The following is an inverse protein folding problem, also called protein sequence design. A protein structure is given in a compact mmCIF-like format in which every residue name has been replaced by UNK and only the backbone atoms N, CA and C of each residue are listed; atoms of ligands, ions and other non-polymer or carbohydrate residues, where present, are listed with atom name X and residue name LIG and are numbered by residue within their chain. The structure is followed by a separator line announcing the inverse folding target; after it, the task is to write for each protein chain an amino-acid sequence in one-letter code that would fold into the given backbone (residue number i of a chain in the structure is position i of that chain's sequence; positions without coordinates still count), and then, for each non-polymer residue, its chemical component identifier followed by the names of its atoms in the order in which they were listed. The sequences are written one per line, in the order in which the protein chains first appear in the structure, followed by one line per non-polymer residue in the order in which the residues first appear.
data_IF_496861107715
#
_entry.id   IF_496861107715
#
_cell.length_a   1.000
_cell.length_b   1.000
_cell.length_c   1.000
_cell.angle_alpha   90.00
_cell.angle_beta   90.00
_cell.angle_gamma   90.00
#
_symmetry.space_group_name_H-M   'P 1'
#
loop_
_entity.id
_entity.type
_entity.pdbx_description
1 polymer ?
#
# COMPACT_ATOMS: atom_id res chain seq x y z
N UNK A 1 13.74 5.60 -5.52
CA UNK A 1 13.32 4.31 -5.14
C UNK A 1 11.89 4.45 -6.04
N UNK A 2 11.72 3.14 -6.42
CA UNK A 2 10.46 2.31 -6.91
C UNK A 2 10.04 1.19 -6.26
N UNK A 3 8.50 1.36 -6.34
CA UNK A 3 7.47 -0.03 -6.52
C UNK A 3 7.95 -1.12 -7.75
N UNK A 4 8.75 -1.90 -7.70
CA UNK A 4 9.60 -2.42 -8.26
C UNK A 4 8.14 -3.79 -8.84
N UNK A 5 7.29 -4.02 -8.09
CA UNK A 5 6.24 -5.22 -8.70
C UNK A 5 5.05 -5.14 -8.19
N UNK A 6 4.31 -5.48 -8.37
CA UNK A 6 2.94 -5.92 -8.44
C UNK A 6 2.60 -7.47 -8.43
N UNK A 7 1.39 -7.98 -7.18
CA UNK A 7 0.63 -9.20 -6.83
C UNK A 7 -0.33 -9.21 -7.85
N UNK A 8 -1.14 -7.57 -6.99
CA UNK A 8 -2.63 -7.48 -7.11
C UNK A 8 -2.62 -6.43 -8.38
N UNK A 9 -3.42 -7.71 -9.52
CA UNK A 9 -3.68 -7.06 -10.90
C UNK A 9 -4.34 -5.49 -10.76
N UNK A 10 -5.80 -5.58 -10.23
CA UNK A 10 -6.62 -4.06 -10.43
C UNK A 10 -5.64 -3.22 -9.54
N UNK A 11 -4.11 -3.32 -9.20
CA UNK A 11 -3.30 -2.19 -7.75
C UNK A 11 -2.03 -1.81 -9.11
N UNK A 12 -1.58 -2.66 -10.13
CA UNK A 12 -1.36 -2.60 -11.37
C UNK A 12 -1.53 -1.96 -12.46
N UNK A 13 -2.96 -1.99 -12.66
CA UNK A 13 -3.73 -1.72 -13.78
C UNK A 13 -4.00 0.37 -12.74
N UNK A 14 -3.88 0.76 -11.85
CA UNK A 14 -3.96 1.69 -11.04
C UNK A 14 -3.03 2.74 -11.03
N UNK A 15 -1.76 1.74 -11.21
CA UNK A 15 -0.51 2.65 -10.80
C UNK A 15 0.28 2.59 -12.57
N UNK A 16 -0.34 1.73 -13.40
CA UNK A 16 0.58 2.27 -14.30
C UNK A 16 -0.82 2.84 -15.76
N UNK A 17 -2.27 2.76 -15.64
CA UNK A 17 -2.95 3.94 -16.35
C UNK A 17 -4.28 4.28 -15.66
N UNK A 18 -3.96 4.84 -14.24
CA UNK A 18 -4.77 5.58 -13.61
C UNK A 18 -6.20 4.51 -13.14
N UNK A 19 -6.36 3.30 -13.83
CA UNK A 19 -7.54 2.71 -13.55
C UNK A 19 -7.65 2.08 -12.45
N UNK A 20 -8.42 3.11 -11.46
CA UNK A 20 -8.75 3.08 -9.87
C UNK A 20 -10.41 2.87 -9.69
N UNK A 21 -10.96 2.52 -10.81
CA UNK A 21 -12.89 2.22 -10.67
C UNK A 21 -13.14 1.61 -9.87
N UNK A 22 -12.26 0.80 -9.48
CA UNK A 22 -12.86 -0.81 -8.63
C UNK A 22 -12.66 -0.25 -7.25
N UNK A 23 -12.08 0.88 -6.95
CA UNK A 23 -12.01 1.17 -5.40
C UNK A 23 -13.47 2.18 -5.19
N UNK A 24 -13.64 1.97 -4.23
CA UNK A 24 -15.25 2.49 -3.59
C UNK A 24 -14.27 4.30 -3.68
N UNK A 25 -15.34 5.56 -4.02
CA UNK A 25 -14.49 6.60 -4.15
C UNK A 25 -14.70 7.36 -2.67
N UNK A 26 -15.33 7.01 -1.88
CA UNK A 26 -14.60 7.13 -0.38
C UNK A 26 -13.37 6.75 0.01
N UNK A 27 -12.55 5.86 -0.47
CA UNK A 27 -10.84 5.97 0.50
C UNK A 27 -10.07 5.42 -1.32
N UNK A 28 -10.61 5.58 -2.01
CA UNK A 28 -9.25 5.00 -3.33
C UNK A 28 -8.27 6.31 -2.82
N UNK A 29 -8.28 7.49 -3.04
CA UNK A 29 -7.13 8.26 -2.68
C UNK A 29 -6.38 7.85 -1.44
N UNK A 30 -6.94 7.09 -0.56
CA UNK A 30 -6.06 6.66 0.29
C UNK A 30 -5.55 5.82 0.04
N UNK A 31 -5.58 4.63 -1.14
CA UNK A 31 -4.59 4.03 -1.61
C UNK A 31 -3.36 4.56 -2.27
N UNK A 32 -4.47 5.55 -3.48
CA UNK A 32 -3.41 6.39 -3.95
C UNK A 32 -1.86 6.79 -2.63
N UNK A 33 -2.82 7.68 -2.15
CA UNK A 33 -1.72 8.21 -1.51
C UNK A 33 -0.60 7.15 -0.72
N UNK A 34 -0.83 6.16 -0.46
CA UNK A 34 -0.17 5.00 0.41
C UNK A 34 1.10 4.36 -0.75
N UNK A 35 0.40 4.18 -1.68
CA UNK A 35 1.39 3.83 -2.79
C UNK A 35 2.51 5.14 -3.19
N UNK A 36 2.05 6.28 -3.38
CA UNK A 36 3.05 7.33 -3.59
C UNK A 36 3.96 7.39 -2.42
N UNK A 37 3.55 7.06 -1.03
CA UNK A 37 4.55 7.15 0.03
C UNK A 37 4.99 6.06 0.34
N UNK A 38 5.04 4.69 -0.25
CA UNK A 38 5.35 3.53 -0.53
C UNK A 38 6.71 3.98 -1.65
N UNK A 39 6.42 4.63 -2.85
CA UNK A 39 7.47 4.85 -3.92
C UNK A 39 8.29 5.95 -3.44
N UNK A 40 8.22 6.79 -2.85
CA UNK A 40 8.94 7.62 -1.93
C UNK A 40 9.86 6.98 -0.48
N UNK A 41 9.38 6.07 -0.16
CA UNK A 41 10.44 5.32 1.16
C UNK A 41 11.57 4.31 0.59
N UNK A 42 12.50 5.05 1.04
CA UNK A 42 13.99 4.87 0.70
C UNK A 42 14.70 3.84 2.00
N UNK A 43 14.17 4.14 3.37
CA UNK A 43 14.63 3.23 4.43
C UNK A 43 13.07 2.90 5.07
N UNK A 44 13.54 1.87 5.86
CA UNK A 44 12.54 1.30 6.86
C UNK A 44 11.90 2.28 8.24
N UNK A 45 12.53 3.18 8.43
CA UNK A 45 12.02 4.32 9.15
C UNK A 45 11.18 5.50 8.46
N UNK A 46 10.92 5.49 6.95
CA UNK A 46 10.13 5.69 6.54
C UNK A 46 8.60 5.49 6.25
N UNK A 47 9.50 3.72 5.98
CA UNK A 47 7.79 3.33 6.74
C UNK A 47 6.97 3.23 7.66
N UNK A 48 8.20 3.28 9.05
CA UNK A 48 7.09 3.44 10.34
C UNK A 48 6.56 4.99 10.06
N UNK A 49 7.35 6.32 9.88
CA UNK A 49 6.78 7.23 9.39
C UNK A 49 5.38 7.24 8.85
N UNK A 50 5.29 6.44 7.86
CA UNK A 50 3.49 6.94 7.09
C UNK A 50 3.03 5.81 7.94
N UNK A 51 3.30 5.28 8.73
CA UNK A 51 2.42 3.98 9.97
C UNK A 51 2.09 2.59 9.03
N UNK A 52 3.06 2.39 9.00
CA UNK A 52 3.35 0.89 8.55
C UNK A 52 3.56 0.10 9.10
N UNK A 53 3.02 -1.53 9.59
CA UNK A 53 3.33 -2.01 10.58
C UNK A 53 4.04 -3.56 9.88
N UNK A 54 4.84 -3.94 10.02
CA UNK A 54 5.56 -5.28 10.09
C UNK A 54 5.12 -6.34 10.75
N UNK A 55 4.03 -7.38 9.60
CA UNK A 55 4.42 -8.52 10.40
C UNK A 55 5.24 -9.51 11.26
N UNK A 56 4.68 -9.53 12.59
CA UNK A 56 5.33 -10.64 13.51
C UNK A 56 6.27 -11.71 12.87
N UNK A 57 7.23 -12.27 12.60
CA UNK A 57 7.90 -12.96 11.83
C UNK A 57 8.04 -13.31 10.69
N UNK A 58 7.80 -12.00 9.55
CA UNK A 58 7.66 -11.33 8.25
C UNK A 58 8.78 -10.93 7.68
N UNK A 59 9.10 -10.89 6.75
CA UNK A 59 9.05 -9.73 6.07
C UNK A 59 8.39 -8.50 5.58
N UNK A 60 7.33 -8.79 5.35
CA UNK A 60 5.89 -8.20 5.02
C UNK A 60 5.32 -7.02 6.07
N UNK A 61 5.03 -6.54 4.93
CA UNK A 61 4.46 -4.75 5.83
C UNK A 61 3.69 -4.07 5.62
N UNK A 62 2.66 -3.71 5.83
CA UNK A 62 0.70 -3.34 5.57
C UNK A 62 1.01 -1.88 5.98
N UNK A 63 0.68 -0.96 5.27
CA UNK A 63 0.07 0.14 5.58
C UNK A 63 -1.38 0.32 5.53
N UNK A 64 -1.93 0.68 6.48
CA UNK A 64 -3.65 0.04 6.70
C UNK A 64 -4.57 1.57 6.10
N UNK A 65 -4.80 1.41 5.03
CA UNK A 65 -6.65 2.47 4.60
C UNK A 65 -7.44 2.42 5.32
N UNK A 66 -7.31 3.90 5.81
CA UNK A 66 -8.44 4.19 7.18
C UNK A 66 -9.34 5.63 5.99
N UNK A 67 -10.56 5.21 5.56
CA UNK A 67 -11.51 6.50 5.86
C UNK A 67 -11.53 7.31 7.07
N UNK A 68 -11.70 8.83 7.08
CA UNK A 68 -11.70 9.68 8.01
C UNK A 68 -10.40 9.34 9.22
N UNK A 69 -9.71 9.06 9.05
CA UNK A 69 -8.76 7.92 10.43
C UNK A 69 -9.38 7.40 11.40
N UNK A 70 -10.38 6.80 10.60
CA UNK A 70 -11.54 6.17 11.79
C UNK A 70 -11.71 4.40 11.43
N UNK A 71 -11.86 4.51 10.17
CA UNK A 71 -12.93 3.20 9.66
C UNK A 71 -11.68 2.38 9.20
N UNK A 72 -11.26 1.30 9.46
CA UNK A 72 -9.95 0.34 8.52
C UNK A 72 -11.25 0.02 7.06
N UNK A 73 -10.55 0.35 5.91
CA UNK A 73 -11.03 0.07 4.79
C UNK A 73 -10.14 -1.04 3.86
N UNK A 74 -9.26 -1.19 3.98
CA UNK A 74 -7.80 -2.11 3.58
C UNK A 74 -6.50 -2.14 4.11
N UNK A 75 -5.94 -3.01 3.52
CA UNK A 75 -4.28 -2.72 3.55
C UNK A 75 -3.47 -2.70 2.50
N UNK A 76 -2.64 -1.78 2.48
CA UNK A 76 -1.65 -2.25 1.03
C UNK A 76 -0.26 -2.71 1.41
N UNK A 77 -0.13 -3.84 1.01
CA UNK A 77 1.31 -4.67 1.51
C UNK A 77 2.13 -4.63 0.94
N UNK A 78 3.64 -4.94 1.30
CA UNK A 78 4.88 -4.72 0.41
C UNK A 78 5.69 -5.57 1.25
N UNK A 79 6.59 -6.25 0.43
CA UNK A 79 7.62 -6.77 0.79
C UNK A 79 8.90 -5.39 0.66
N UNK A 80 9.85 -5.30 1.60
CA UNK A 80 10.07 -3.89 1.96
C UNK A 80 12.07 -4.19 2.01
N UNK A 81 12.86 -4.64 1.57
CA UNK A 81 14.74 -4.35 1.18
C UNK A 81 15.16 -3.57 0.25
N UNK A 82 15.80 -2.54 0.68
CA UNK A 82 17.16 -1.77 0.45
C UNK A 82 16.54 -1.01 -0.63
N UNK A 83 15.25 -0.31 -0.03
CA UNK A 83 14.45 1.18 -0.29
C UNK A 83 13.53 1.02 -1.17
N UNK A 84 13.54 -0.55 -1.78
CA UNK A 84 12.57 -1.03 -2.92
C UNK A 84 11.21 -1.73 -2.18
N UNK A 85 10.21 -1.42 -2.91
CA UNK A 85 8.53 -2.01 -2.81
C UNK A 85 8.42 -3.33 -3.43
N UNK A 86 8.56 -4.62 -3.71
CA UNK A 86 8.02 -5.97 -3.43
C UNK A 86 6.72 -6.64 -4.00
N UNK A 87 6.07 -7.31 -4.36
CA UNK A 87 4.83 -7.71 -4.54
C UNK A 87 3.88 -7.29 -3.84
N UNK A 88 3.94 -5.85 -4.28
CA UNK A 88 2.39 -5.27 -3.50
C UNK A 88 1.32 -5.81 -3.84
N UNK A 89 0.34 -6.14 -2.94
CA UNK A 89 -1.28 -6.14 -3.01
C UNK A 89 -1.86 -5.64 -1.76
N UNK A 90 -3.35 -5.63 -2.14
CA UNK A 90 -4.46 -4.86 -1.67
C UNK A 90 -5.03 -5.91 -0.92
N UNK A 91 -5.44 -5.91 -0.01
CA UNK A 91 -6.59 -6.61 1.30
C UNK A 91 -7.72 -5.82 1.25
N UNK A 92 -9.03 -5.91 0.30
CA UNK A 92 -10.29 -4.86 1.26
C UNK A 92 -10.40 -5.54 2.59
N UNK A 93 -10.57 -4.53 3.39
CA UNK A 93 -11.35 -4.96 4.62
C UNK A 93 -12.70 -5.22 4.39
N UNK A 94 -13.49 -6.80 3.37
CA UNK A 94 -14.70 -6.62 3.94
C UNK A 94 -15.48 -7.20 4.94
N UNK A 95 -16.69 -6.66 5.67
CA UNK A 95 -17.03 -7.19 6.98
C UNK A 95 -17.81 -8.04 6.60
#
# INVERSE_FOLDING_TARGET
MAIISFVHNKLLAMWQSDDDEWLPLAYRHKVWDALFDLDAASQVSDLIDIGAIKAEGSALWYVTVTVNNVEPCGAVTCFFSDGDCFSLDYREYNP
#
